data_IF_946703534114
#
_entry.id   IF_946703534114
#
_cell.length_a   1.000
_cell.length_b   1.000
_cell.length_c   1.000
_cell.angle_alpha   90.00
_cell.angle_beta   90.00
_cell.angle_gamma   90.00
#
_symmetry.space_group_name_H-M   'P 1'
#
loop_
_entity.id
_entity.type
_entity.pdbx_description
1 polymer ?
#
# COMPACT_ATOMS: atom_id res chain seq x y z
N UNK A 1 -9.36 29.95 -0.01
CA UNK A 1 -9.91 28.96 0.94
C UNK A 1 -8.49 28.87 2.17
N UNK A 2 -7.65 28.38 2.00
CA UNK A 2 -6.08 28.10 2.58
C UNK A 2 -6.33 29.03 3.14
N UNK A 3 -5.68 30.22 3.20
CA UNK A 3 -5.67 31.49 3.99
C UNK A 3 -6.34 31.72 5.00
N UNK A 4 -7.25 31.79 5.30
CA UNK A 4 -8.34 31.44 5.88
C UNK A 4 -8.15 30.43 7.14
N UNK A 5 -8.02 29.39 6.75
CA UNK A 5 -7.15 27.98 7.68
C UNK A 5 -6.03 28.06 7.74
N UNK A 6 -4.90 28.57 7.23
CA UNK A 6 -3.96 29.06 7.83
C UNK A 6 -3.55 29.88 8.99
N UNK A 7 -4.54 31.03 8.92
CA UNK A 7 -4.53 31.99 9.78
C UNK A 7 -5.00 31.05 11.14
N UNK A 8 -5.86 30.41 11.04
CA UNK A 8 -6.53 29.57 12.76
C UNK A 8 -5.18 28.85 13.10
N UNK A 9 -4.54 27.92 12.15
CA UNK A 9 -2.94 27.67 12.26
C UNK A 9 -1.65 27.97 12.60
N UNK A 10 -1.67 29.62 12.80
CA UNK A 10 -0.90 30.54 12.92
C UNK A 10 -1.32 31.36 14.64
N UNK A 11 -2.60 30.94 14.64
CA UNK A 11 -2.98 31.21 15.79
C UNK A 11 -3.19 30.14 17.25
N UNK A 12 -3.39 28.70 16.72
CA UNK A 12 -3.50 27.40 17.23
C UNK A 12 -2.24 26.63 16.19
N UNK A 13 -1.41 26.67 16.66
CA UNK A 13 -0.56 25.40 15.72
C UNK A 13 -0.77 23.97 16.48
N UNK A 14 -1.73 23.76 17.17
CA UNK A 14 -1.47 22.81 18.00
C UNK A 14 -3.36 22.32 17.43
N UNK A 15 -3.94 23.13 16.99
CA UNK A 15 -5.25 22.73 16.51
C UNK A 15 -5.31 21.58 15.53
N UNK A 16 -5.45 20.17 15.57
CA UNK A 16 -5.37 19.46 14.55
C UNK A 16 -6.40 18.68 13.79
N UNK A 17 -7.44 19.86 14.21
CA UNK A 17 -8.69 19.69 13.33
C UNK A 17 -8.88 20.42 12.06
N UNK A 18 -8.25 21.83 11.92
CA UNK A 18 -7.82 22.72 11.63
C UNK A 18 -6.72 22.25 10.02
N UNK A 19 -6.04 21.74 10.65
CA UNK A 19 -5.00 20.67 9.43
C UNK A 19 -5.75 19.90 8.75
N UNK A 20 -6.85 19.26 9.54
CA UNK A 20 -7.25 17.51 9.19
C UNK A 20 -8.20 18.51 8.20
N UNK A 21 -9.26 18.65 8.84
CA UNK A 21 -10.92 19.31 8.12
C UNK A 21 -10.30 20.46 6.42
N UNK A 22 -9.45 20.96 7.44
CA UNK A 22 -8.64 22.06 6.39
C UNK A 22 -7.82 21.42 4.60
N UNK A 23 -7.02 20.40 5.15
CA UNK A 23 -6.79 19.82 3.69
C UNK A 23 -8.10 18.84 2.87
N UNK A 24 -8.61 18.58 4.06
CA UNK A 24 -9.74 17.73 3.43
C UNK A 24 -10.08 18.19 2.64
N UNK A 25 -10.70 19.34 2.93
CA UNK A 25 -10.97 20.26 1.75
C UNK A 25 -10.73 20.95 0.76
N UNK A 26 -9.35 20.88 1.30
CA UNK A 26 -8.72 21.43 -0.21
C UNK A 26 -8.26 20.35 -1.19
N UNK A 27 -7.93 19.33 -0.57
CA UNK A 27 -7.53 18.19 -1.69
C UNK A 27 -9.25 17.59 -2.45
N UNK A 28 -10.38 17.79 -1.83
CA UNK A 28 -11.72 17.85 -2.26
C UNK A 28 -12.14 18.84 -3.57
N UNK A 29 -11.79 20.02 -3.29
CA UNK A 29 -11.61 21.58 -4.45
C UNK A 29 -10.68 21.10 -5.00
N UNK A 30 -9.82 20.49 -5.47
CA UNK A 30 -8.65 20.02 -6.36
C UNK A 30 -6.93 20.96 -6.39
N UNK A 31 -7.05 21.47 -5.07
CA UNK A 31 -5.89 22.07 -4.16
C UNK A 31 -5.08 21.25 -3.36
N UNK A 32 -4.97 19.65 -4.28
CA UNK A 32 -4.35 19.04 -3.49
C UNK A 32 -2.94 19.17 -2.84
N UNK A 33 -2.28 19.84 -4.00
CA UNK A 33 -0.80 20.79 -2.90
C UNK A 33 -0.56 22.14 -1.69
N UNK A 34 -1.68 22.29 -1.99
CA UNK A 34 -1.99 23.37 -0.35
C UNK A 34 -2.73 22.22 0.66
N UNK A 35 -3.48 21.09 0.10
CA UNK A 35 -3.55 20.26 0.77
C UNK A 35 -2.59 19.50 2.11
N UNK A 36 -1.72 18.94 0.74
CA UNK A 36 -0.50 18.41 1.59
C UNK A 36 0.35 19.42 2.36
N UNK A 37 0.80 20.65 2.12
CA UNK A 37 1.40 21.79 2.28
C UNK A 37 0.66 22.22 3.69
N UNK A 38 -0.47 21.88 3.87
CA UNK A 38 -1.11 21.91 4.99
C UNK A 38 -0.84 21.21 5.94
N UNK A 39 -1.22 19.79 5.64
CA UNK A 39 -1.25 18.95 6.40
C UNK A 39 0.22 18.67 6.82
N UNK A 40 1.23 18.80 6.28
CA UNK A 40 2.76 18.51 6.69
C UNK A 40 3.03 19.31 7.51
N UNK A 41 2.52 20.90 7.66
CA UNK A 41 2.67 21.76 8.17
C UNK A 41 2.26 21.25 9.60
N UNK A 42 1.31 20.87 9.63
CA UNK A 42 0.26 20.12 10.84
C UNK A 42 0.90 19.29 11.48
N UNK A 43 1.62 18.25 10.64
CA UNK A 43 2.39 17.02 11.43
C UNK A 43 3.40 17.58 11.90
N UNK A 44 4.04 18.87 11.51
CA UNK A 44 5.66 19.50 12.15
C UNK A 44 4.95 19.60 13.25
N UNK A 45 3.69 20.45 13.55
CA UNK A 45 3.74 21.02 14.36
C UNK A 45 2.94 19.79 15.48
N UNK A 46 2.16 19.19 15.23
CA UNK A 46 1.71 17.85 16.10
C UNK A 46 2.21 16.52 15.78
N UNK A 47 3.62 16.43 15.84
CA UNK A 47 4.16 14.83 15.31
C UNK A 47 3.52 13.49 15.84
N UNK A 48 2.84 13.59 16.97
CA UNK A 48 1.85 12.59 17.16
C UNK A 48 0.81 12.49 16.95
N UNK A 49 0.10 13.22 15.93
CA UNK A 49 -0.98 13.03 15.43
C UNK A 49 -1.39 12.09 14.51
N UNK A 50 -2.06 10.65 15.03
CA UNK A 50 -2.25 10.20 14.29
C UNK A 50 -3.31 10.40 13.38
N UNK A 51 -4.00 11.27 13.53
CA UNK A 51 -5.17 11.88 12.61
C UNK A 51 -4.36 12.64 11.47
N UNK A 52 -3.64 13.83 11.76
CA UNK A 52 -3.28 14.20 10.78
C UNK A 52 -2.30 13.15 9.41
N UNK A 53 -1.09 12.22 10.54
CA UNK A 53 -0.44 11.29 9.64
C UNK A 53 -2.02 10.19 8.47
N UNK A 54 -2.41 10.05 9.22
CA UNK A 54 -3.66 8.93 8.72
C UNK A 54 -4.73 9.90 7.42
N UNK A 55 -4.80 11.12 7.48
CA UNK A 55 -5.40 12.15 6.29
C UNK A 55 -4.19 12.48 5.43
N UNK A 56 -2.89 12.68 5.63
CA UNK A 56 -1.80 12.29 4.62
C UNK A 56 -1.70 10.83 4.07
N UNK A 57 -1.44 10.19 4.68
CA UNK A 57 -1.72 8.54 4.07
C UNK A 57 -2.67 8.43 3.05
N UNK A 58 -4.00 8.81 3.18
CA UNK A 58 -5.48 8.61 2.78
C UNK A 58 -5.29 9.68 1.13
N UNK A 59 -4.55 10.86 1.60
CA UNK A 59 -4.91 12.10 0.62
C UNK A 59 -3.58 11.47 -0.17
N UNK A 60 -2.31 10.51 -0.29
CA UNK A 60 -1.33 10.02 -0.99
C UNK A 60 -1.63 8.81 -1.96
N UNK A 61 -2.12 7.68 -1.19
CA UNK A 61 -2.95 6.74 -2.15
C UNK A 61 -4.38 7.13 -3.28
N UNK A 62 -4.94 8.25 -2.52
CA UNK A 62 -6.54 8.46 -3.40
C UNK A 62 -6.07 8.98 -4.20
N UNK A 63 -5.85 10.42 -3.91
CA UNK A 63 -6.03 11.52 -4.99
C UNK A 63 -5.03 11.64 -5.57
N UNK A 64 -3.75 11.62 -5.01
CA UNK A 64 -2.06 11.64 -6.45
C UNK A 64 -1.50 9.86 -6.67
N UNK A 65 -2.12 8.95 -6.03
CA UNK A 65 -1.89 7.40 -6.60
C UNK A 65 -0.87 7.08 -6.06
N UNK A 66 -0.07 7.44 -5.13
CA UNK A 66 1.44 7.50 -4.65
C UNK A 66 0.92 6.67 -3.26
N UNK A 67 1.24 5.77 -3.35
CA UNK A 67 0.75 4.11 -2.31
C UNK A 67 1.87 3.90 -1.37
N UNK A 68 3.26 4.30 -2.05
CA UNK A 68 4.18 4.40 -1.13
C UNK A 68 4.51 5.27 -0.27
N UNK A 69 3.87 6.64 -0.62
CA UNK A 69 3.81 7.53 0.25
C UNK A 69 2.76 7.08 1.17
N UNK A 70 1.99 6.74 0.80
CA UNK A 70 0.14 6.31 1.71
C UNK A 70 0.80 5.43 2.64
N UNK A 71 1.68 4.27 2.12
CA UNK A 71 2.06 3.27 3.05
C UNK A 71 3.26 4.28 4.11
N UNK A 72 4.17 5.02 3.99
CA UNK A 72 4.88 5.55 4.87
C UNK A 72 3.77 6.44 5.80
N UNK A 73 2.84 7.45 5.36
CA UNK A 73 2.22 8.09 6.42
C UNK A 73 0.92 6.91 7.23
N UNK A 74 0.32 6.04 6.83
CA UNK A 74 -0.10 5.02 7.56
C UNK A 74 0.69 4.36 8.44
N UNK A 75 2.06 4.58 8.40
CA UNK A 75 3.38 3.43 9.55
C UNK A 75 3.49 4.58 10.30
N UNK A 76 3.24 6.19 9.63
CA UNK A 76 3.36 7.07 10.72
C UNK A 76 2.45 7.16 11.86
N UNK A 77 1.08 7.03 11.00
CA UNK A 77 0.05 7.08 11.59
C UNK A 77 -0.21 6.22 13.04
N UNK A 78 0.09 4.76 12.56
CA UNK A 78 0.01 3.44 13.44
C UNK A 78 0.49 3.06 14.22
N UNK A 79 1.86 3.92 14.26
CA UNK A 79 2.82 4.27 15.32
C UNK A 79 2.25 5.22 16.64
N UNK A 80 1.66 5.85 16.37
CA UNK A 80 0.95 7.18 16.93
C UNK A 80 -0.35 6.50 17.53
N UNK A 81 -0.53 5.65 18.15
CA UNK A 81 -1.79 5.02 18.75
C UNK A 81 -2.90 5.92 18.88
N UNK A 82 -4.26 5.69 18.53
CA UNK A 82 -5.41 6.04 19.01
C UNK A 82 -6.38 6.07 17.89
N UNK A 83 -7.66 7.04 18.14
CA UNK A 83 -8.90 6.83 17.42
C UNK A 83 -8.60 6.76 15.83
N UNK A 84 -7.51 7.71 15.49
CA UNK A 84 -7.07 7.72 13.62
C UNK A 84 -6.09 6.81 13.30
N UNK A 85 -5.93 5.75 14.07
CA UNK A 85 -4.45 5.00 13.99
C UNK A 85 -4.61 3.98 12.92
N UNK A 86 -3.62 4.19 11.96
CA UNK A 86 -4.35 2.98 10.60
C UNK A 86 -4.03 1.33 11.22
N UNK A 87 -4.81 0.91 11.07
CA UNK A 87 -4.58 -0.79 11.58
C UNK A 87 -3.13 -1.10 10.76
N UNK A 88 -2.49 -2.34 11.09
CA UNK A 88 -1.57 -2.88 10.82
C UNK A 88 -1.56 -3.35 9.08
N UNK A 89 -3.13 -4.12 9.48
CA UNK A 89 -3.18 -4.33 8.03
C UNK A 89 -3.36 -3.64 6.85
N UNK A 90 -3.56 -2.53 7.09
CA UNK A 90 -3.48 -1.08 6.53
C UNK A 90 -2.62 -0.84 5.43
N UNK A 91 -1.47 -0.99 6.47
CA UNK A 91 0.12 -0.24 6.43
C UNK A 91 0.19 -1.16 5.74
N UNK A 92 0.14 -2.47 5.66
CA UNK A 92 0.87 -3.51 4.78
C UNK A 92 0.41 -3.36 3.20
N UNK A 93 -1.18 -3.41 3.47
CA UNK A 93 -1.91 -3.22 2.24
C UNK A 93 -1.57 -2.49 1.44
N UNK A 94 -1.45 -1.06 1.83
CA UNK A 94 -0.68 0.43 1.07
C UNK A 94 0.52 0.01 0.23
N UNK A 95 1.62 -0.79 1.24
CA UNK A 95 2.57 -0.90 0.51
C UNK A 95 2.70 -2.00 -0.36
N UNK A 96 2.01 -3.00 -0.12
CA UNK A 96 1.68 -4.24 -0.82
C UNK A 96 1.25 -4.15 -2.71
N UNK A 97 0.18 -2.83 -2.49
CA UNK A 97 -0.75 -2.03 -3.89
C UNK A 97 0.36 -1.30 -4.45
N UNK A 98 1.40 -0.91 -3.31
CA UNK A 98 2.43 0.00 -4.28
C UNK A 98 3.61 -0.98 -4.72
N UNK A 99 3.11 -2.38 -4.53
CA UNK A 99 4.25 -3.22 -4.87
C UNK A 99 5.91 -2.99 -4.06
N UNK A 100 5.75 -2.46 -3.23
CA UNK A 100 6.33 -2.06 -1.92
C UNK A 100 6.33 -3.36 -0.84
N UNK A 101 6.86 -4.88 -1.50
CA UNK A 101 6.36 -5.75 -0.86
C UNK A 101 7.43 -6.43 -0.13
N UNK A 102 8.60 -5.94 0.15
CA UNK A 102 9.34 -6.18 1.37
C UNK A 102 9.79 -4.88 2.57
N UNK A 103 8.70 -3.72 2.49
CA UNK A 103 8.25 -3.06 3.65
C UNK A 103 7.37 -3.44 3.62
N UNK A 104 6.11 -4.16 2.88
CA UNK A 104 4.88 -4.60 3.81
C UNK A 104 5.34 -5.81 4.61
N UNK A 105 6.38 -7.00 4.45
CA UNK A 105 6.60 -8.07 5.04
C UNK A 105 7.60 -7.76 5.92
N UNK A 106 8.47 -6.66 5.97
CA UNK A 106 9.05 -6.42 6.96
C UNK A 106 8.43 -5.71 8.17
N UNK A 107 7.32 -4.88 7.96
CA UNK A 107 6.76 -4.23 8.56
C UNK A 107 5.24 -4.94 9.39
N UNK A 108 4.76 -6.04 8.55
CA UNK A 108 4.04 -7.32 9.23
C UNK A 108 5.01 -7.87 10.23
N UNK A 109 6.10 -8.22 9.93
CA UNK A 109 7.24 -8.96 10.57
C UNK A 109 7.51 -8.77 12.28
N UNK A 110 7.64 -7.49 12.35
CA UNK A 110 7.77 -6.02 13.39
C UNK A 110 6.55 -6.41 14.85
N UNK A 111 5.14 -6.29 13.32
CA UNK A 111 4.29 -6.09 13.84
C UNK A 111 3.74 -7.80 14.72
N UNK A 112 4.05 -8.79 14.33
CA UNK A 112 3.45 -9.92 14.51
C UNK A 112 4.69 -10.54 15.72
N UNK A 113 5.71 -9.67 15.88
CA UNK A 113 6.66 -9.84 17.16
C UNK A 113 5.35 -8.88 18.26
N UNK A 114 5.36 -8.05 18.14
CA UNK A 114 4.62 -6.99 19.11
C UNK A 114 3.09 -7.06 19.46
N UNK A 115 2.79 -8.37 19.16
CA UNK A 115 1.73 -8.48 18.84
C UNK A 115 1.23 -9.41 20.44
N UNK A 116 0.36 -9.13 21.30
CA UNK A 116 -0.12 -9.38 22.17
C UNK A 116 -1.11 -10.93 22.48
N UNK A 117 -1.93 -10.80 21.60
CA UNK A 117 -2.82 -12.05 21.51
C UNK A 117 -2.89 -12.86 20.05
N UNK A 118 -2.68 -14.20 20.52
CA UNK A 118 -2.18 -15.53 19.24
C UNK A 118 -3.51 -15.10 17.73
N UNK A 119 -4.57 -14.47 18.24
CA UNK A 119 -5.38 -14.26 17.08
C UNK A 119 -5.04 -13.02 16.00
N UNK A 120 -4.66 -12.11 16.77
CA UNK A 120 -3.60 -11.05 16.06
C UNK A 120 -2.57 -11.63 14.99
N UNK A 121 -1.56 -12.05 16.08
CA UNK A 121 -0.62 -12.82 15.42
C UNK A 121 -0.69 -13.63 14.55
N UNK A 122 -1.60 -14.53 13.83
CA UNK A 122 -2.27 -15.31 12.79
C UNK A 122 -2.66 -14.77 12.09
N UNK A 123 -3.68 -13.94 12.59
CA UNK A 123 -4.27 -12.71 11.63
C UNK A 123 -2.97 -12.14 10.37
N UNK A 124 -1.85 -11.67 11.01
CA UNK A 124 -1.18 -10.83 10.53
C UNK A 124 0.40 -11.90 9.70
N UNK A 125 0.18 -13.25 9.94
CA UNK A 125 0.83 -14.35 9.64
C UNK A 125 0.38 -14.35 8.24
N UNK A 126 -0.87 -14.45 8.41
CA UNK A 126 -1.59 -14.92 6.82
C UNK A 126 -1.45 -13.66 6.39
N UNK A 127 -2.00 -12.57 6.74
CA UNK A 127 -1.38 -11.27 5.87
C UNK A 127 -0.22 -11.39 4.78
N UNK A 128 1.34 -11.71 5.79
CA UNK A 128 2.21 -11.51 5.61
C UNK A 128 2.67 -12.90 3.93
N UNK A 129 1.63 -13.63 4.49
CA UNK A 129 1.77 -14.97 3.38
C UNK A 129 1.27 -14.75 2.22
N UNK A 130 -0.01 -14.14 2.16
CA UNK A 130 -0.72 -13.69 1.29
C UNK A 130 0.18 -12.16 0.24
N UNK A 131 0.57 -11.38 1.05
CA UNK A 131 1.40 -10.53 -0.13
C UNK A 131 2.88 -11.48 -0.35
N UNK A 132 3.63 -12.31 -0.13
CA UNK A 132 4.76 -13.07 -0.06
C UNK A 132 3.74 -14.03 -1.25
N UNK A 133 2.82 -14.27 -1.53
CA UNK A 133 2.23 -14.83 -2.79
C UNK A 133 2.26 -14.29 -3.85
N UNK A 134 1.72 -12.91 -3.53
CA UNK A 134 1.88 -11.80 -4.70
C UNK A 134 3.41 -11.39 -5.55
N UNK A 135 4.10 -11.33 -4.14
CA UNK A 135 5.64 -10.79 -4.43
C UNK A 135 6.06 -12.00 -5.49
N UNK A 136 6.04 -12.85 -5.17
CA UNK A 136 6.44 -14.36 -5.92
C UNK A 136 5.96 -14.00 -7.40
N UNK A 137 4.30 -14.13 -7.52
CA UNK A 137 3.95 -14.18 -8.68
C UNK A 137 4.46 -12.99 -9.87
N UNK A 138 4.80 -11.50 -9.35
CA UNK A 138 5.15 -10.92 -9.63
C UNK A 138 6.82 -10.68 -10.54
N UNK A 139 7.02 -11.47 -9.57
CA UNK A 139 8.76 -11.86 -9.81
C UNK A 139 8.78 -12.94 -11.12
N UNK A 140 7.89 -13.97 -10.59
CA UNK A 140 7.18 -14.81 -11.91
C UNK A 140 7.13 -14.22 -13.80
N UNK A 141 5.94 -13.40 -13.09
CA UNK A 141 5.29 -12.65 -14.17
C UNK A 141 6.62 -11.93 -15.01
N UNK A 142 7.29 -11.12 -14.28
CA UNK A 142 8.45 -10.25 -14.70
C UNK A 142 9.25 -11.24 -15.68
N UNK A 143 10.37 -12.23 -14.94
CA UNK A 143 10.99 -13.27 -15.28
C UNK A 143 10.23 -14.46 -16.80
N UNK A 144 9.05 -14.22 -16.76
CA UNK A 144 8.05 -14.86 -17.73
C UNK A 144 8.37 -13.87 -18.87
N UNK A 145 7.78 -12.60 -18.68
CA UNK A 145 8.02 -11.57 -19.46
C UNK A 145 9.21 -11.56 -20.01
N UNK A 146 9.88 -11.30 -18.99
CA UNK A 146 11.64 -11.34 -19.91
C UNK A 146 12.04 -12.37 -21.42
N UNK A 147 11.76 -13.55 -20.09
CA UNK A 147 11.77 -15.23 -21.15
C UNK A 147 10.91 -14.78 -23.00
N UNK A 148 9.70 -14.57 -22.52
CA UNK A 148 8.98 -14.48 -23.88
C UNK A 148 9.54 -13.51 -24.87
N UNK A 149 10.11 -12.04 -24.43
CA UNK A 149 10.41 -11.19 -25.05
C UNK A 149 12.04 -11.83 -26.15
N UNK A 150 12.96 -12.80 -25.15
CA UNK A 150 14.18 -13.58 -25.88
C UNK A 150 13.23 -14.55 -26.87
N UNK A 151 12.87 -15.72 -26.12
CA UNK A 151 12.94 -17.05 -26.81
C UNK A 151 11.12 -16.98 -27.41
N UNK A 152 10.28 -16.37 -27.78
CA UNK A 152 9.45 -15.80 -28.81
C UNK A 152 8.30 -16.76 -27.83
N UNK A 153 8.11 -17.71 -26.95
CA UNK A 153 7.40 -18.31 -26.33
C UNK A 153 7.21 -18.22 -24.84
N UNK A 154 6.49 -18.49 -24.02
CA UNK A 154 6.07 -18.66 -22.15
C UNK A 154 7.36 -19.75 -21.63
N UNK A 155 7.78 -19.54 -20.98
CA UNK A 155 8.40 -20.65 -20.56
C UNK A 155 7.19 -21.88 -19.78
N UNK A 156 7.95 -22.91 -19.59
CA UNK A 156 6.58 -24.30 -19.23
C UNK A 156 6.81 -24.00 -18.03
N UNK A 157 7.21 -24.02 -16.96
CA UNK A 157 7.22 -24.13 -15.88
C UNK A 157 8.38 -22.85 -15.56
N UNK A 158 8.57 -22.88 -13.81
CA UNK A 158 9.13 -21.83 -12.59
C UNK A 158 10.52 -22.33 -12.99
N UNK A 159 10.59 -24.28 -13.00
CA UNK A 159 11.85 -24.31 -13.16
C UNK A 159 12.85 -23.65 -14.64
N UNK A 160 11.97 -23.69 -15.50
CA UNK A 160 12.56 -23.15 -16.93
C UNK A 160 13.47 -21.61 -16.70
N UNK A 161 12.31 -20.88 -15.66
CA UNK A 161 13.15 -19.90 -15.43
C UNK A 161 14.08 -19.65 -14.47
N UNK A 162 14.65 -20.97 -13.84
CA UNK A 162 15.67 -20.60 -12.69
C UNK A 162 17.13 -21.05 -13.78
N UNK A 163 16.59 -22.41 -14.64
CA UNK A 163 17.50 -22.91 -15.72
C UNK A 163 18.04 -21.62 -16.66
N UNK A 164 17.07 -20.64 -16.78
CA UNK A 164 17.58 -19.67 -17.75
C UNK A 164 18.15 -18.40 -16.81
N UNK A 165 18.43 -18.64 -15.44
CA UNK A 165 19.10 -17.75 -14.92
C UNK A 165 18.07 -16.39 -14.69
N UNK A 166 16.51 -16.29 -14.63
CA UNK A 166 15.61 -15.46 -14.72
C UNK A 166 15.24 -15.30 -13.18
N UNK A 167 15.46 -16.50 -12.46
CA UNK A 167 15.39 -16.77 -11.26
C UNK A 167 16.37 -17.46 -10.54
N UNK A 168 16.47 -16.83 -8.98
CA UNK A 168 17.60 -17.40 -8.64
C UNK A 168 17.31 -19.07 -8.08
N UNK A 169 15.63 -19.43 -7.84
CA UNK A 169 15.05 -20.59 -7.28
C UNK A 169 13.73 -20.52 -7.73
N UNK A 170 13.32 -21.68 -7.58
CA UNK A 170 11.56 -21.65 -7.22
C UNK A 170 11.36 -21.04 -6.30
N UNK A 171 10.31 -20.02 -5.76
CA UNK A 171 10.48 -19.58 -4.88
C UNK A 171 9.14 -20.40 -4.14
N UNK A 172 9.16 -20.66 -2.95
CA UNK A 172 8.58 -21.70 -1.54
C UNK A 172 6.86 -20.77 -1.68
N UNK A 173 6.02 -21.28 -1.63
CA UNK A 173 4.77 -21.24 -1.85
C UNK A 173 3.88 -21.31 0.28
N UNK A 174 3.96 -20.32 0.43
CA UNK A 174 3.78 -19.80 1.56
C UNK A 174 2.66 -20.71 2.61
N UNK A 175 1.62 -21.30 1.55
CA UNK A 175 0.49 -22.06 2.05
C UNK A 175 1.12 -23.49 2.05
N UNK A 176 1.83 -23.89 1.41
CA UNK A 176 2.17 -25.37 0.65
C UNK A 176 1.36 -25.67 -0.58
N UNK A 177 1.70 -24.63 -1.17
CA UNK A 177 0.70 -24.43 -2.63
C UNK A 177 2.24 -24.58 -3.64
N UNK A 178 1.99 -24.58 -4.94
CA UNK A 178 2.78 -24.24 -6.03
C UNK A 178 2.76 -23.39 -6.77
N UNK A 179 3.65 -22.37 -7.49
CA UNK A 179 3.65 -21.77 -8.39
C UNK A 179 3.42 -22.53 -9.80
N UNK A 180 2.31 -21.78 -10.81
CA UNK A 180 2.24 -22.32 -12.17
C UNK A 180 1.98 -21.56 -13.01
N UNK A 181 2.69 -21.61 -14.33
CA UNK A 181 2.38 -20.26 -15.60
C UNK A 181 1.56 -20.56 -16.45
N UNK A 182 0.48 -20.02 -16.49
CA UNK A 182 -0.22 -19.85 -17.51
C UNK A 182 -0.43 -18.92 -18.66
N UNK A 183 -1.13 -18.97 -20.03
CA UNK A 183 -0.94 -18.01 -21.06
C UNK A 183 -1.62 -16.27 -20.59
N UNK A 184 -2.23 -16.61 -19.07
CA UNK A 184 -2.67 -14.98 -18.39
C UNK A 184 -1.57 -14.71 -17.48
N UNK A 185 -0.71 -15.67 -17.14
CA UNK A 185 0.15 -15.30 -16.72
C UNK A 185 0.87 -16.05 -14.81
N UNK A 186 1.49 -15.87 -14.30
CA UNK A 186 1.43 -16.64 -12.60
C UNK A 186 0.57 -17.06 -11.95
N UNK A 187 0.16 -18.01 -11.00
CA UNK A 187 -0.55 -18.12 -10.27
C UNK A 187 0.19 -19.37 -9.71
N UNK A 188 -0.83 -19.44 -8.29
CA UNK A 188 -0.79 -20.21 -7.33
C UNK A 188 -1.70 -21.82 -7.69
N UNK A 189 -1.28 -22.62 -6.50
CA UNK A 189 -2.65 -24.09 -6.76
C UNK A 189 -1.94 -24.72 -5.33
N UNK A 190 -3.61 -24.47 -4.52
CA UNK A 190 -4.36 -23.70 -4.82
C UNK A 190 -4.10 -22.41 -5.10
N UNK A 191 -5.24 -21.88 -5.56
CA UNK A 191 -5.35 -20.20 -5.63
C UNK A 191 -5.81 -20.09 -4.17
N UNK A 192 -4.61 -19.22 -3.35
CA UNK A 192 -4.83 -18.41 -2.51
C UNK A 192 -4.67 -17.15 -2.49
N UNK A 193 -4.28 -16.69 -4.13
CA UNK A 193 -4.12 -15.25 -4.56
C UNK A 193 -4.87 -14.27 -4.11
N UNK A 194 -4.85 -13.01 -3.44
CA UNK A 194 -5.83 -12.28 -3.00
C UNK A 194 -5.97 -11.10 -4.30
N UNK A 195 -7.08 -11.21 -4.91
CA UNK A 195 -7.25 -10.52 -5.89
C UNK A 195 -7.64 -9.11 -5.05
N UNK A 196 -8.08 -8.49 -3.89
CA UNK A 196 -7.53 -7.37 -3.09
C UNK A 196 -6.81 -6.45 -4.24
N UNK A 197 -5.27 -6.57 -3.84
CA UNK A 197 -4.12 -5.72 -4.36
C UNK A 197 -4.72 -5.42 -5.79
N UNK A 198 -5.07 -6.18 -6.55
CA UNK A 198 -5.16 -6.24 -7.82
C UNK A 198 -6.15 -5.07 -8.02
N UNK A 199 -7.68 -5.06 -7.73
CA UNK A 199 -8.10 -4.65 -6.98
C UNK A 199 -8.06 -3.21 -6.29
N UNK A 200 -7.26 -2.82 -5.58
CA UNK A 200 -6.91 -1.81 -4.83
C UNK A 200 -6.16 -0.69 -6.24
N UNK A 201 -5.42 -1.85 -6.91
CA UNK A 201 -4.64 -0.68 -8.24
C UNK A 201 -5.86 -0.50 -9.30
N UNK A 202 -6.76 -1.23 -9.93
CA UNK A 202 -7.71 -1.15 -10.65
C UNK A 202 -8.51 0.05 -10.62
N UNK A 203 -9.30 0.21 -9.37
CA UNK A 203 -9.71 0.95 -8.63
C UNK A 203 -9.47 2.57 -8.66
N UNK A 204 -8.23 2.53 -8.74
CA UNK A 204 -7.47 3.73 -9.12
C UNK A 204 -7.54 4.57 -10.35
N UNK A 205 -7.30 3.54 -11.42
CA UNK A 205 -7.07 3.40 -12.36
C UNK A 205 -8.44 4.01 -13.31
N UNK A 206 -9.55 3.23 -12.73
CA UNK A 206 -10.82 3.91 -13.04
C UNK A 206 -11.48 4.98 -12.50
N UNK A 207 -10.58 5.04 -11.09
CA UNK A 207 -11.29 6.52 -10.64
C UNK A 207 -10.89 7.97 -11.32
N UNK A 208 -11.65 8.67 -12.00
CA UNK A 208 -11.08 9.69 -12.61
C UNK A 208 -10.14 11.12 -11.77
N UNK A 209 -9.02 11.14 -12.19
CA UNK A 209 -8.70 12.37 -11.29
C UNK A 209 -9.49 13.63 -11.47
N UNK A 210 -10.14 13.93 -10.32
CA UNK A 210 -10.95 15.48 -10.03
C UNK A 210 -12.46 15.26 -10.96
N UNK A 211 -13.01 13.77 -11.45
CA UNK A 211 -14.29 14.31 -11.98
C UNK A 211 -15.65 13.88 -11.40
N UNK A 212 -15.93 14.92 -10.49
CA UNK A 212 -17.08 15.21 -10.13
C UNK A 212 -18.31 15.06 -10.90
N UNK A 213 -18.62 13.10 -10.87
CA UNK A 213 -20.52 13.56 -11.22
C UNK A 213 -21.19 14.48 -10.42
N UNK A 214 -21.50 15.98 -11.52
CA UNK A 214 -22.52 16.75 -11.02
C UNK A 214 -23.90 15.58 -10.87
N UNK A 215 -24.50 15.88 -9.41
CA UNK A 215 -25.50 15.52 -9.38
C UNK A 215 -26.60 16.56 -9.49
#
# INVERSE_FOLDING_TARGET
MYELIRMVTILDPTFEYAYYYGSTLLAWDEELELAFLLSEAGLRNNPKSAMIASNLSFMSYYFRGDWEMGGMYAEISHRNSGKYSSSADEVADLYAAGRNYEMAIGFLADSIEKAKDDATRVQLQNQAGMIMVEMHIDQIDKAAGFFKSVKGRIPRDVEELVAARLLSEVPQEPFGGVYVITEEGATNKPEVRNKHYKRMREYQAETPKGGRKRI
#
